data_IF_360012070457
#
_entry.id   IF_360012070457
#
_cell.length_a   1.000
_cell.length_b   1.000
_cell.length_c   1.000
_cell.angle_alpha   90.00
_cell.angle_beta   90.00
_cell.angle_gamma   90.00
#
_symmetry.space_group_name_H-M   'P 1'
#
loop_
_entity.id
_entity.type
_entity.pdbx_description
1 polymer ?
#
# COMPACT_ATOMS: atom_id res chain seq x y z
N UNK A 1 -10.47 -45.88 1.79
CA UNK A 1 -9.78 -44.48 1.39
C UNK A 1 -9.28 -43.65 3.12
N UNK A 2 -10.23 -44.12 4.29
CA UNK A 2 -9.87 -44.04 5.37
C UNK A 2 -8.30 -43.88 5.30
N UNK A 3 -8.18 -45.43 5.27
CA UNK A 3 -6.63 -46.26 5.53
C UNK A 3 -5.35 -45.38 5.08
N UNK A 4 -5.71 -45.17 4.15
CA UNK A 4 -4.95 -44.57 2.85
C UNK A 4 -4.51 -43.21 3.10
N UNK A 5 -5.51 -42.37 3.89
CA UNK A 5 -5.40 -40.74 4.58
C UNK A 5 -4.48 -41.05 5.59
N UNK A 6 -4.70 -42.17 6.68
CA UNK A 6 -4.03 -42.30 8.06
C UNK A 6 -2.89 -42.55 7.54
N UNK A 7 -2.51 -43.81 6.49
CA UNK A 7 -1.40 -44.30 6.24
C UNK A 7 -0.20 -43.42 5.09
N UNK A 8 -0.67 -42.69 4.70
CA UNK A 8 0.44 -41.20 3.65
C UNK A 8 0.02 -40.12 3.85
N UNK A 9 -0.81 -39.65 5.11
CA UNK A 9 -0.95 -38.46 5.56
C UNK A 9 0.13 -37.14 5.96
N UNK A 10 0.53 -38.30 6.81
CA UNK A 10 1.73 -37.23 7.12
C UNK A 10 3.02 -37.36 5.81
N UNK A 11 2.88 -38.44 5.00
CA UNK A 11 3.78 -37.71 3.82
C UNK A 11 3.19 -37.03 2.60
N UNK A 12 1.62 -36.47 3.23
CA UNK A 12 1.09 -35.52 2.04
C UNK A 12 1.32 -34.47 2.80
N UNK A 13 1.30 -34.06 3.99
CA UNK A 13 1.46 -32.94 4.70
C UNK A 13 2.64 -32.26 4.29
N UNK A 14 3.77 -33.26 4.52
CA UNK A 14 5.19 -32.90 4.69
C UNK A 14 5.60 -32.37 3.10
N UNK A 15 4.78 -32.69 2.34
CA UNK A 15 4.92 -32.74 0.62
C UNK A 15 4.16 -31.18 0.67
N UNK A 16 3.23 -30.56 1.44
CA UNK A 16 2.18 -29.94 1.12
C UNK A 16 2.72 -28.75 1.63
N UNK A 17 3.90 -29.32 3.13
CA UNK A 17 4.42 -27.77 3.75
C UNK A 17 5.91 -27.71 2.94
N UNK A 18 6.19 -28.37 2.15
CA UNK A 18 7.74 -28.17 1.78
C UNK A 18 7.12 -27.18 0.40
N UNK A 19 6.01 -27.53 -0.86
CA UNK A 19 5.98 -26.85 -1.03
C UNK A 19 5.73 -25.29 -1.08
N UNK A 20 4.19 -25.42 -0.18
CA UNK A 20 3.71 -23.94 0.49
C UNK A 20 4.81 -23.01 0.71
N UNK A 21 5.59 -23.35 1.41
CA UNK A 21 7.06 -22.89 2.14
C UNK A 21 8.38 -22.21 1.04
N UNK A 22 8.06 -22.84 -0.02
CA UNK A 22 8.84 -22.53 -1.44
C UNK A 22 8.05 -21.87 -2.62
N UNK A 23 6.95 -21.31 -2.56
CA UNK A 23 5.62 -20.88 -2.95
C UNK A 23 5.72 -19.22 -2.35
N UNK A 24 5.85 -19.38 -0.82
CA UNK A 24 5.72 -18.39 -0.11
C UNK A 24 7.48 -17.17 0.06
N UNK A 25 8.28 -18.18 -0.21
CA UNK A 25 9.81 -17.53 -0.23
C UNK A 25 9.72 -16.64 -1.47
N UNK A 26 9.49 -17.40 -2.69
CA UNK A 26 9.65 -16.65 -4.21
C UNK A 26 8.21 -15.57 -4.31
N UNK A 27 7.39 -15.98 -3.53
CA UNK A 27 6.22 -14.60 -3.69
C UNK A 27 7.01 -13.43 -2.30
N UNK A 28 7.63 -13.72 -1.50
CA UNK A 28 8.36 -12.51 -0.61
C UNK A 28 9.50 -12.37 -1.71
N UNK A 29 10.30 -12.84 -2.10
CA UNK A 29 11.44 -12.27 -3.41
C UNK A 29 11.34 -11.38 -4.13
N UNK A 30 10.01 -12.04 -5.14
CA UNK A 30 9.16 -11.44 -5.53
C UNK A 30 8.79 -9.75 -5.85
N UNK A 31 8.02 -9.80 -4.22
CA UNK A 31 7.69 -8.45 -3.58
C UNK A 31 8.57 -7.37 -3.30
N UNK A 32 10.10 -8.40 -2.34
CA UNK A 32 10.98 -7.24 -2.09
C UNK A 32 11.67 -6.64 -3.11
N UNK A 33 11.92 -7.04 -4.73
CA UNK A 33 12.24 -6.79 -5.64
C UNK A 33 11.38 -5.78 -6.53
N UNK A 34 9.88 -6.41 -6.43
CA UNK A 34 9.24 -5.22 -7.09
C UNK A 34 9.17 -3.83 -6.36
N UNK A 35 9.12 -3.53 -4.50
CA UNK A 35 9.30 -2.55 -3.97
C UNK A 35 10.54 -1.93 -3.57
N UNK A 36 11.84 -2.51 -4.15
CA UNK A 36 12.77 -2.24 -3.99
C UNK A 36 13.06 -1.06 -5.44
N UNK A 37 12.54 -1.71 -6.94
CA UNK A 37 12.41 -1.09 -8.11
C UNK A 37 11.97 -0.04 -7.89
N UNK A 38 10.44 0.03 -7.34
CA UNK A 38 9.36 1.02 -7.11
C UNK A 38 10.41 2.04 -6.60
N UNK A 39 10.80 1.69 -5.56
CA UNK A 39 11.22 2.89 -4.48
C UNK A 39 12.24 3.72 -5.00
N UNK A 40 13.20 3.05 -5.68
CA UNK A 40 14.60 3.74 -6.58
C UNK A 40 14.30 4.30 -7.52
N UNK A 41 13.24 3.98 -8.30
CA UNK A 41 12.61 4.52 -9.56
C UNK A 41 11.86 5.99 -8.98
N UNK A 42 11.31 6.02 -8.19
CA UNK A 42 10.45 7.15 -7.69
C UNK A 42 11.57 8.20 -6.91
N UNK A 43 12.43 7.47 -5.92
CA UNK A 43 13.80 8.56 -5.50
C UNK A 43 14.78 9.13 -6.87
N UNK A 44 14.99 8.08 -7.88
CA UNK A 44 15.45 8.88 -9.07
C UNK A 44 15.03 9.93 -9.54
N UNK A 45 13.63 9.60 -9.75
CA UNK A 45 12.69 11.16 -10.46
C UNK A 45 12.15 12.57 -9.74
N UNK A 46 12.26 12.09 -8.49
CA UNK A 46 12.63 13.34 -7.82
C UNK A 46 14.16 13.63 -7.35
N UNK A 47 15.14 12.84 -7.32
CA UNK A 47 16.46 13.37 -7.67
C UNK A 47 16.82 14.28 -8.85
N UNK A 48 16.17 13.59 -10.18
CA UNK A 48 15.91 14.71 -11.53
C UNK A 48 15.20 15.64 -11.74
N UNK A 49 13.98 16.00 -10.90
CA UNK A 49 13.08 17.15 -10.40
C UNK A 49 14.22 18.16 -9.69
N UNK A 50 14.52 17.73 -8.73
CA UNK A 50 15.72 18.41 -7.69
C UNK A 50 16.49 19.25 -8.55
N UNK A 51 17.36 18.32 -9.47
CA UNK A 51 18.84 18.61 -9.91
C UNK A 51 17.99 19.45 -11.34
N UNK A 52 17.30 19.54 -11.98
CA UNK A 52 16.65 20.48 -12.99
C UNK A 52 16.51 21.56 -12.87
N UNK A 53 15.61 22.06 -11.48
CA UNK A 53 15.82 22.97 -10.78
C UNK A 53 16.15 23.45 -10.11
N UNK A 54 17.84 23.02 -9.94
CA UNK A 54 19.13 23.60 -9.14
C UNK A 54 19.71 24.03 -10.15
N UNK A 55 20.23 23.37 -10.58
CA UNK A 55 21.32 23.88 -11.99
C UNK A 55 20.99 23.84 -13.59
N UNK A 56 19.27 24.11 -13.62
CA UNK A 56 18.84 24.61 -14.61
C UNK A 56 19.71 25.60 -15.87
N UNK A 57 20.22 26.75 -14.67
CA UNK A 57 21.39 27.54 -15.54
C UNK A 57 22.34 27.22 -16.26
N UNK A 58 22.94 25.90 -15.53
CA UNK A 58 24.24 25.08 -16.07
C UNK A 58 24.05 24.14 -17.25
N UNK A 59 22.95 23.85 -17.34
CA UNK A 59 22.71 22.56 -18.16
C UNK A 59 22.45 23.29 -19.76
N UNK A 60 23.44 22.39 -20.04
CA UNK A 60 23.33 22.76 -21.70
C UNK A 60 21.58 21.84 -22.36
N UNK A 61 20.99 22.45 -23.05
CA UNK A 61 19.59 22.19 -23.45
C UNK A 61 19.43 20.60 -24.01
N UNK A 62 21.09 19.79 -24.57
CA UNK A 62 20.10 18.35 -24.57
C UNK A 62 20.23 17.91 -23.48
N UNK A 63 21.09 17.97 -22.43
CA UNK A 63 20.53 17.71 -20.94
C UNK A 63 19.29 17.85 -20.47
N UNK A 64 19.23 18.96 -20.60
CA UNK A 64 17.82 19.40 -20.02
C UNK A 64 16.38 18.68 -21.06
N UNK A 65 16.92 18.16 -21.81
CA UNK A 65 15.77 17.76 -22.52
C UNK A 65 16.06 16.14 -22.42
N UNK A 66 17.17 15.25 -22.34
CA UNK A 66 17.37 13.95 -21.70
C UNK A 66 16.65 13.70 -20.08
N UNK A 67 17.21 14.53 -19.66
CA UNK A 67 16.40 14.31 -18.47
C UNK A 67 14.91 14.88 -17.65
N UNK A 68 14.00 15.67 -19.10
CA UNK A 68 13.13 15.80 -19.12
C UNK A 68 12.42 14.91 -19.73
N UNK A 69 13.26 13.87 -20.72
CA UNK A 69 12.37 12.73 -20.73
C UNK A 69 12.66 11.77 -19.82
N UNK A 70 13.44 11.07 -18.83
CA UNK A 70 13.35 10.57 -17.85
C UNK A 70 12.75 10.73 -17.06
N UNK A 71 12.39 12.36 -16.33
CA UNK A 71 11.38 12.51 -15.69
C UNK A 71 9.78 11.56 -15.81
N UNK A 72 9.63 12.31 -17.67
CA UNK A 72 8.68 11.76 -18.34
C UNK A 72 8.10 10.51 -18.13
N UNK A 73 9.20 9.69 -18.84
CA UNK A 73 8.94 8.72 -18.74
C UNK A 73 8.81 7.64 -17.11
N UNK A 74 9.22 7.95 -16.43
CA UNK A 74 9.37 7.28 -15.05
C UNK A 74 7.52 8.09 -14.45
N UNK A 75 6.88 8.97 -15.06
CA UNK A 75 5.80 9.32 -14.69
C UNK A 75 4.50 8.34 -15.37
N UNK A 76 4.73 8.78 -16.75
CA UNK A 76 4.45 7.56 -17.82
C UNK A 76 3.93 6.34 -17.20
N UNK A 77 5.37 5.79 -16.75
CA UNK A 77 4.70 4.31 -16.23
C UNK A 77 3.98 4.03 -14.66
N UNK A 78 3.86 5.17 -13.94
CA UNK A 78 3.24 5.23 -12.63
C UNK A 78 1.54 5.33 -13.51
N UNK A 79 1.37 6.09 -14.32
CA UNK A 79 0.37 6.51 -14.87
C UNK A 79 -0.13 6.05 -15.99
N UNK A 80 0.50 4.86 -16.55
CA UNK A 80 -0.25 3.55 -17.47
C UNK A 80 -1.33 2.78 -16.10
N UNK A 81 -1.05 2.53 -15.02
CA UNK A 81 -1.19 1.83 -13.69
C UNK A 81 -3.46 2.84 -13.30
N UNK A 82 -3.53 3.97 -14.04
CA UNK A 82 -4.53 4.42 -13.44
C UNK A 82 -5.50 4.88 -14.59
N UNK A 83 -6.48 4.08 -14.01
CA UNK A 83 -7.75 3.74 -15.42
C UNK A 83 -8.62 5.13 -15.70
N UNK A 84 -8.47 6.24 -15.18
CA UNK A 84 -9.47 7.21 -15.39
C UNK A 84 -8.17 8.67 -16.46
N UNK A 85 -8.70 8.65 -17.77
CA UNK A 85 -7.68 9.64 -18.54
C UNK A 85 -8.10 11.35 -17.57
N UNK A 86 -9.35 11.73 -17.32
CA UNK A 86 -9.05 12.99 -16.32
C UNK A 86 -8.12 12.97 -14.85
N UNK A 87 -8.55 12.07 -14.50
CA UNK A 87 -7.43 11.67 -13.35
C UNK A 87 -5.99 11.67 -13.56
N UNK A 88 -5.64 10.68 -14.76
CA UNK A 88 -4.43 10.91 -15.11
C UNK A 88 -3.88 12.06 -15.61
N UNK A 89 -4.21 12.96 -16.45
CA UNK A 89 -3.60 14.20 -16.58
C UNK A 89 -3.80 14.72 -15.43
N UNK A 90 -3.95 14.96 -14.34
CA UNK A 90 -3.96 15.61 -13.10
C UNK A 90 -3.19 15.34 -12.48
N UNK A 91 -3.41 13.71 -12.60
CA UNK A 91 -1.69 13.02 -11.59
C UNK A 91 -0.14 13.62 -12.68
N UNK A 92 -0.31 13.24 -14.10
CA UNK A 92 0.83 13.25 -14.75
C UNK A 92 1.53 15.15 -14.10
N UNK A 93 0.58 16.42 -14.44
CA UNK A 93 1.02 18.11 -14.16
C UNK A 93 1.25 17.76 -12.64
N UNK A 94 0.60 17.02 -11.40
CA UNK A 94 1.42 17.27 -9.90
C UNK A 94 2.28 16.20 -10.10
N UNK A 95 2.72 15.47 -10.54
CA UNK A 95 3.64 15.04 -10.77
C UNK A 95 5.14 15.83 -11.49
N UNK A 96 4.97 16.39 -12.07
CA UNK A 96 5.78 17.38 -12.82
C UNK A 96 6.06 18.47 -11.91
N UNK A 97 5.06 19.22 -11.24
CA UNK A 97 5.69 19.87 -10.43
C UNK A 97 5.91 19.89 -9.31
N UNK A 98 6.45 18.47 -8.96
CA UNK A 98 7.49 18.00 -7.86
C UNK A 98 6.83 17.67 -6.56
N UNK A 99 5.47 17.59 -6.33
CA UNK A 99 4.46 17.35 -5.55
C UNK A 99 5.13 15.39 -5.06
N UNK A 100 5.33 15.78 -3.26
CA UNK A 100 6.04 14.59 -2.99
C UNK A 100 5.22 13.55 -3.19
N UNK A 101 5.87 12.36 -3.04
CA UNK A 101 5.39 10.97 -3.07
C UNK A 101 4.23 10.44 -2.43
N UNK A 102 4.43 11.02 -0.70
CA UNK A 102 3.73 10.82 0.44
C UNK A 102 2.05 11.17 -0.34
N UNK A 103 2.20 12.20 -0.67
CA UNK A 103 0.76 13.54 -1.40
C UNK A 103 0.51 12.71 -1.87
N UNK A 104 1.47 12.42 -3.35
CA UNK A 104 0.78 11.73 -4.78
C UNK A 104 0.12 10.14 -4.07
N UNK A 105 0.76 9.64 -3.36
CA UNK A 105 0.12 8.04 -2.58
C UNK A 105 -1.66 8.44 -1.77
N UNK A 106 -1.47 9.99 -1.16
CA UNK A 106 -2.96 10.03 -0.29
C UNK A 106 -3.76 10.37 -1.59
N UNK A 107 -3.37 11.32 -2.50
CA UNK A 107 -3.97 11.47 -3.21
C UNK A 107 -4.99 10.36 -4.55
N UNK A 108 -4.09 9.55 -4.49
CA UNK A 108 -4.54 7.81 -5.33
C UNK A 108 -5.64 7.34 -4.89
N UNK A 109 -5.29 7.47 -3.12
CA UNK A 109 -6.51 6.67 -1.89
C UNK A 109 -7.81 7.34 -2.54
N UNK A 110 -7.68 9.36 -2.79
CA UNK A 110 -8.64 9.90 -2.64
C UNK A 110 -9.29 10.38 -3.96
N UNK A 111 -8.99 9.81 -5.11
CA UNK A 111 -9.55 9.92 -6.46
C UNK A 111 -10.64 9.97 -6.75
N UNK A 112 -11.76 9.13 -5.93
CA UNK A 112 -13.24 9.43 -5.77
C UNK A 112 -13.62 10.80 -5.51
N UNK A 113 -12.66 11.33 -4.53
CA UNK A 113 -13.05 12.64 -3.92
C UNK A 113 -12.29 13.64 -4.46
N UNK A 114 -11.42 13.80 -5.92
CA UNK A 114 -10.43 14.57 -6.30
C UNK A 114 -11.40 15.36 -6.78
N UNK A 115 -11.60 16.57 -6.75
CA UNK A 115 -12.40 17.75 -7.79
C UNK A 115 -11.24 18.72 -8.04
N UNK A 116 -11.54 19.35 -9.79
CA UNK A 116 -11.14 20.03 -10.27
C UNK A 116 -11.67 21.89 -10.00
N UNK A 117 -11.17 21.96 -9.38
CA UNK A 117 -12.18 23.67 -9.21
C UNK A 117 -11.36 25.17 -9.79
N UNK A 118 -11.38 25.58 -10.99
CA UNK A 118 -10.47 26.64 -11.42
C UNK A 118 -9.48 26.55 -11.47
N UNK A 119 -8.86 25.41 -11.79
CA UNK A 119 -7.08 24.85 -11.86
C UNK A 119 -6.34 24.68 -10.95
N UNK A 120 -7.52 24.31 -9.61
CA UNK A 120 -6.94 24.38 -8.42
C UNK A 120 -7.41 22.65 -8.06
N UNK A 121 -6.28 21.87 -7.93
CA UNK A 121 -6.73 19.97 -7.70
C UNK A 121 -7.02 20.45 -6.22
N UNK A 122 -8.65 19.62 -5.91
CA UNK A 122 -8.79 19.99 -4.40
C UNK A 122 -9.66 18.68 -3.90
N UNK A 123 -9.26 17.78 -2.64
CA UNK A 123 -9.75 16.97 -1.84
C UNK A 123 -11.17 17.10 -1.35
N UNK A 124 -12.32 17.34 -1.90
CA UNK A 124 -13.60 17.80 -1.13
C UNK A 124 -14.34 16.39 -0.59
N UNK A 125 -14.42 16.06 0.49
CA UNK A 125 -14.93 14.89 0.64
C UNK A 125 -16.51 15.31 2.05
N UNK A 126 -16.98 14.44 1.72
CA UNK A 126 -18.41 14.59 1.86
C UNK A 126 -18.39 13.73 3.20
N UNK A 127 -19.69 13.86 4.08
CA UNK A 127 -19.80 13.54 5.23
C UNK A 127 -19.53 11.98 5.38
N UNK A 128 -20.35 11.22 4.47
CA UNK A 128 -20.87 9.84 4.44
C UNK A 128 -19.06 9.42 4.72
N UNK A 129 -17.90 9.86 3.33
CA UNK A 129 -16.97 9.50 4.10
C UNK A 129 -15.51 9.36 5.38
N UNK A 130 -16.37 10.31 6.07
CA UNK A 130 -16.17 10.33 7.59
C UNK A 130 -16.95 9.43 8.59
N UNK A 131 -17.90 9.06 8.25
CA UNK A 131 -18.56 7.42 8.25
C UNK A 131 -18.11 6.30 8.48
N UNK A 132 -17.65 6.25 6.71
CA UNK A 132 -16.62 5.01 6.47
C UNK A 132 -15.33 4.79 6.90
N UNK A 133 -14.85 6.08 7.15
CA UNK A 133 -13.44 6.00 7.94
C UNK A 133 -13.41 5.72 9.53
N UNK A 134 -14.89 6.05 10.23
CA UNK A 134 -14.92 5.43 11.59
C UNK A 134 -15.47 4.49 11.99
N UNK A 135 -16.49 3.84 10.48
CA UNK A 135 -16.62 2.55 10.65
C UNK A 135 -15.09 1.51 10.17
N UNK A 136 -14.01 1.94 9.38
CA UNK A 136 -12.59 1.13 9.38
C UNK A 136 -12.09 1.26 10.48
N UNK A 137 -12.26 2.63 11.53
CA UNK A 137 -11.10 2.22 13.22
C UNK A 137 -11.97 1.25 14.02
N UNK A 138 -13.27 1.07 13.92
CA UNK A 138 -14.09 0.31 14.59
C UNK A 138 -14.14 -0.50 14.17
N UNK A 139 -13.99 -1.64 12.97
CA UNK A 139 -13.29 -2.69 12.71
C UNK A 139 -11.87 -2.95 12.69
N UNK A 140 -11.23 -2.00 12.82
CA UNK A 140 -9.73 -2.19 12.68
C UNK A 140 -9.45 -2.62 14.47
N UNK A 141 -10.19 -2.11 15.39
CA UNK A 141 -9.96 -2.13 17.05
C UNK A 141 -10.79 -3.35 17.06
N UNK A 142 -11.60 -4.16 16.46
CA UNK A 142 -12.76 -5.13 16.89
C UNK A 142 -11.39 -6.62 16.41
N UNK A 143 -10.76 -6.14 15.19
CA UNK A 143 -10.24 -7.31 14.63
C UNK A 143 -8.78 -7.87 15.63
N UNK A 144 -7.94 -6.57 16.37
CA UNK A 144 -7.23 -6.28 17.15
C UNK A 144 -7.69 -6.99 18.37
N UNK A 145 -8.78 -6.71 19.50
CA UNK A 145 -9.59 -7.32 19.80
C UNK A 145 -9.95 -8.69 20.11
N UNK A 146 -10.26 -9.35 18.52
CA UNK A 146 -10.06 -10.50 18.53
C UNK A 146 -9.08 -10.72 18.43
N UNK A 147 -7.85 -10.84 17.80
CA UNK A 147 -6.53 -11.55 17.86
C UNK A 147 -5.94 -11.43 19.12
N UNK A 148 -6.37 -10.43 20.45
CA UNK A 148 -5.96 -10.34 21.59
C UNK A 148 -6.85 -11.69 22.68
N UNK A 149 -8.30 -11.87 22.01
CA UNK A 149 -8.64 -13.06 22.37
C UNK A 149 -8.39 -14.49 22.35
N UNK A 150 -8.20 -14.00 20.71
CA UNK A 150 -7.47 -15.69 20.52
C UNK A 150 -5.85 -16.36 21.04
N UNK A 151 -5.41 -15.39 21.28
CA UNK A 151 -4.04 -15.12 22.34
C UNK A 151 -4.66 -16.11 24.04
N UNK A 152 -5.37 -14.90 24.15
CA UNK A 152 -5.61 -14.95 25.59
C UNK A 152 -6.37 -16.60 25.91
N UNK A 153 -7.38 -17.06 25.06
CA UNK A 153 -8.18 -18.59 24.80
C UNK A 153 -6.74 -19.65 24.36
N UNK A 154 -6.11 -19.06 24.21
CA UNK A 154 -5.19 -20.14 23.34
C UNK A 154 -3.89 -20.42 24.82
N UNK A 155 -3.75 -19.37 25.64
CA UNK A 155 -3.21 -18.95 26.30
C UNK A 155 -3.68 -19.71 28.38
N UNK A 156 -4.96 -20.02 27.97
CA UNK A 156 -5.83 -20.34 29.15
C UNK A 156 -5.57 -21.92 29.16
N UNK A 157 -5.70 -22.42 27.71
CA UNK A 157 -5.85 -23.66 27.46
C UNK A 157 -4.14 -24.61 27.72
N UNK A 158 -3.31 -23.71 27.49
CA UNK A 158 -2.22 -24.41 27.41
C UNK A 158 -1.96 -25.31 28.59
N UNK A 159 -2.27 -25.39 29.88
CA UNK A 159 -2.05 -26.29 30.64
C UNK A 159 -3.11 -27.11 30.86
N UNK A 160 -3.71 -27.44 29.46
CA UNK A 160 -4.79 -28.75 29.39
C UNK A 160 -3.98 -29.63 28.31
N UNK A 161 -3.00 -29.19 27.58
CA UNK A 161 -2.85 -29.11 26.46
C UNK A 161 -1.40 -29.88 26.01
N UNK A 162 -0.89 -30.36 27.35
CA UNK A 162 0.59 -30.92 27.14
C UNK A 162 1.04 -31.98 26.99
N UNK A 163 0.10 -32.82 26.71
CA UNK A 163 0.44 -34.09 26.13
C UNK A 163 -0.42 -34.80 25.06
N UNK A 164 -0.02 -34.05 23.80
CA UNK A 164 -0.65 -34.21 22.45
C UNK A 164 0.01 -33.39 21.79
N UNK A 165 0.40 -34.24 19.95
CA UNK A 165 0.75 -33.96 18.95
C UNK A 165 -0.15 -32.63 18.31
N UNK A 166 -1.23 -32.94 18.78
CA UNK A 166 -2.27 -31.53 18.31
C UNK A 166 -1.89 -30.18 18.78
N UNK A 167 -0.90 -30.46 19.85
CA UNK A 167 -0.70 -28.98 20.49
C UNK A 167 0.35 -28.26 19.22
N UNK A 168 1.17 -28.57 18.42
CA UNK A 168 2.17 -28.19 17.15
C UNK A 168 1.24 -27.53 16.23
N UNK A 169 0.14 -28.22 16.06
CA UNK A 169 -1.10 -27.54 14.90
C UNK A 169 -1.26 -26.50 15.92
N UNK A 170 -2.46 -26.79 16.68
CA UNK A 170 -3.38 -25.68 17.23
C UNK A 170 -2.78 -24.00 17.30
N UNK A 171 -1.11 -24.65 18.01
CA UNK A 171 -0.01 -23.11 18.06
C UNK A 171 -0.03 -22.98 16.77
N UNK A 172 0.56 -23.61 15.62
CA UNK A 172 0.38 -23.12 13.66
C UNK A 172 -0.85 -22.32 13.46
N UNK A 173 -1.73 -22.88 13.69
CA UNK A 173 -3.12 -21.60 13.87
C UNK A 173 -3.22 -20.97 14.50
N UNK A 174 -3.12 -21.23 15.69
CA UNK A 174 -3.21 -19.82 16.36
C UNK A 174 -2.16 -18.46 15.64
N UNK A 175 -1.06 -19.06 15.73
CA UNK A 175 0.07 -17.80 15.12
C UNK A 175 -0.56 -16.99 13.72
N UNK A 176 -1.03 -17.98 12.99
CA UNK A 176 -1.67 -17.63 11.54
C UNK A 176 -2.74 -17.33 11.89
N UNK A 177 -3.95 -17.38 12.68
CA UNK A 177 -4.95 -16.65 13.11
C UNK A 177 -4.64 -14.89 13.41
N UNK A 178 -3.40 -14.89 13.71
CA UNK A 178 -2.88 -13.70 14.99
C UNK A 178 -2.34 -12.72 13.56
N UNK A 179 -1.67 -13.07 12.88
CA UNK A 179 -0.86 -12.69 11.43
C UNK A 179 -2.18 -12.12 11.07
N UNK A 180 -2.87 -13.00 10.38
CA UNK A 180 -4.52 -12.52 9.60
C UNK A 180 -4.87 -11.52 10.52
N UNK A 181 -5.84 -11.86 11.18
CA UNK A 181 -6.24 -10.30 12.27
C UNK A 181 -5.26 -9.14 12.24
N UNK A 182 -4.34 -9.33 12.47
CA UNK A 182 -3.51 -8.17 13.20
C UNK A 182 -2.86 -7.41 11.55
N UNK A 183 -3.09 -7.85 10.85
CA UNK A 183 -2.64 -8.25 9.19
C UNK A 183 -4.24 -7.23 8.84
N UNK A 184 -5.30 -7.80 9.08
CA UNK A 184 -6.54 -6.95 8.65
C UNK A 184 -6.64 -5.35 9.91
N UNK A 185 -6.31 -5.62 10.64
CA UNK A 185 -6.12 -4.87 11.77
C UNK A 185 -5.26 -3.43 11.35
N UNK A 186 -4.41 -3.92 11.19
CA UNK A 186 -3.54 -2.48 10.00
C UNK A 186 -3.92 -2.04 9.01
N UNK A 187 -4.44 -2.92 7.85
CA UNK A 187 -4.60 -2.45 6.76
C UNK A 187 -6.05 -1.35 6.90
N UNK A 188 -6.93 -2.02 7.57
CA UNK A 188 -8.03 -1.16 7.83
C UNK A 188 -7.37 0.60 8.92
N UNK A 189 -6.38 -0.03 9.57
CA UNK A 189 -5.80 1.20 10.30
C UNK A 189 -5.35 2.12 9.09
N UNK A 190 -4.43 2.36 8.22
CA UNK A 190 -3.64 2.60 7.40
C UNK A 190 -4.62 3.13 5.96
N UNK A 191 -5.59 2.33 5.76
CA UNK A 191 -6.85 2.07 4.61
C UNK A 191 -6.86 3.51 3.97
N UNK A 192 -8.14 4.47 4.47
CA UNK A 192 -8.47 5.72 4.63
C UNK A 192 -7.32 6.84 5.10
N UNK A 193 -7.06 7.94 4.44
CA UNK A 193 -6.53 8.82 5.56
C UNK A 193 -7.47 9.88 6.08
N UNK A 194 -6.85 10.42 7.37
CA UNK A 194 -7.23 10.81 8.22
C UNK A 194 -7.57 12.64 8.28
N UNK A 195 -8.45 13.36 8.69
CA UNK A 195 -8.68 14.61 8.20
C UNK A 195 -7.68 15.57 8.11
N UNK A 196 -6.45 15.32 9.01
CA UNK A 196 -5.19 16.41 9.40
C UNK A 196 -4.57 16.23 7.87
N UNK A 197 -4.46 14.90 7.36
CA UNK A 197 -3.59 14.39 6.00
C UNK A 197 -4.34 14.92 5.27
N UNK A 198 -5.78 14.85 4.95
CA UNK A 198 -6.45 15.89 4.50
C UNK A 198 -6.33 17.09 3.87
N UNK A 199 -6.24 17.58 4.68
CA UNK A 199 -6.31 19.17 5.31
C UNK A 199 -4.53 19.53 4.42
N UNK A 200 -3.80 18.78 5.00
CA UNK A 200 -2.23 18.88 4.60
C UNK A 200 -2.29 18.81 3.16
N UNK A 201 -3.04 17.64 2.90
CA UNK A 201 -2.71 17.66 1.26
C UNK A 201 -3.62 18.60 0.44
N UNK A 202 -4.41 18.81 0.82
CA UNK A 202 -5.27 20.45 0.05
C UNK A 202 -4.10 21.45 0.25
N UNK A 203 -3.32 21.87 1.06
CA UNK A 203 -2.18 22.80 1.70
C UNK A 203 -1.31 22.79 0.31
N UNK A 204 -0.95 21.34 0.05
CA UNK A 204 -0.09 21.18 -0.98
C UNK A 204 -0.54 21.58 -2.21
N UNK A 205 -1.59 20.81 -2.87
CA UNK A 205 -2.16 20.84 -3.95
C UNK A 205 -2.66 22.14 -4.13
N UNK A 206 -2.84 23.31 -3.16
CA UNK A 206 -3.36 24.84 -3.49
C UNK A 206 -2.16 25.64 -4.22
N UNK A 207 -0.97 24.85 -3.58
CA UNK A 207 0.20 25.27 -4.39
C UNK A 207 0.78 25.06 -5.86
N UNK A 208 -0.19 24.11 -5.99
CA UNK A 208 0.33 23.90 -7.40
C UNK A 208 -1.13 23.90 -8.12
N UNK A 209 -1.16 25.05 -9.36
CA UNK A 209 -2.13 25.81 -10.03
C UNK A 209 -1.56 24.48 -10.96
N UNK A 210 -2.72 24.12 -11.42
CA UNK A 210 -2.79 23.87 -12.75
C UNK A 210 -3.59 24.60 -13.56
N UNK A 211 -2.60 25.20 -14.44
CA UNK A 211 -3.22 26.02 -15.77
C UNK A 211 -3.43 25.52 -16.71
N UNK A 212 -4.77 25.67 -17.36
CA UNK A 212 -5.27 24.42 -18.53
C UNK A 212 -5.64 23.14 -18.18
N UNK A 213 -6.72 22.35 -18.20
CA UNK A 213 -7.09 21.55 -18.09
C UNK A 213 -8.40 21.60 -19.19
N UNK A 214 -7.74 21.87 -20.70
CA UNK A 214 -8.86 20.88 -21.76
C UNK A 214 -8.85 19.61 -22.12
#
# INVERSE_FOLDING_TARGET
MIEYIVKHGNDIVKVLGSIGTFISIILSVLKKLYADVSIFRERRAIKYIKYLNEYNAYLDEPSKKYIKYEIASEIMFDVTKIKSDKFRNIFIKLKQDGLSSECIGSLKKLRSFTVLNSGVVQVNIGYFYYVTYWFEKVFSMYFFILAFTVLVVFLLNLDVVNNRLGSVFDLFFVISSMILFMGIGIYLLVLSPSKYQIKCLNEELFKCKIDDIA
#
